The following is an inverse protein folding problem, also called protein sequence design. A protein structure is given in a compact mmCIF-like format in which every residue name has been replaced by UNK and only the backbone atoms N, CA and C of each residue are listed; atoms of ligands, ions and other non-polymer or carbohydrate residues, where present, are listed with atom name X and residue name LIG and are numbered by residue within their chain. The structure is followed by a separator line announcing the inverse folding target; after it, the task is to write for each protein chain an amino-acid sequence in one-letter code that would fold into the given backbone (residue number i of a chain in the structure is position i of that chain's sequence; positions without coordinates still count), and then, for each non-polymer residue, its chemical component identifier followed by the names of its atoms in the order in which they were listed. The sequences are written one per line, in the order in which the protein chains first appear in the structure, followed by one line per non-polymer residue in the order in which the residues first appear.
data_IF_027126084764
#
_entry.id   IF_027126084764
#
_cell.length_a   1.000
_cell.length_b   1.000
_cell.length_c   1.000
_cell.angle_alpha   90.00
_cell.angle_beta   90.00
_cell.angle_gamma   90.00
#
_symmetry.space_group_name_H-M   'P 1'
#
loop_
_entity.id
_entity.type
_entity.pdbx_description
1 polymer ?
#
# COMPACT_ATOMS: atom_id res chain seq x y z
N UNK A 1 10.33 -0.14 -5.13
CA UNK A 1 9.91 1.35 -5.42
C UNK A 1 10.56 2.54 -4.84
N UNK A 2 10.59 2.56 -3.54
CA UNK A 2 11.18 3.61 -2.30
C UNK A 2 12.52 3.23 -2.57
N UNK A 3 12.92 2.29 -2.15
CA UNK A 3 14.30 1.66 -2.18
C UNK A 3 15.32 2.00 -3.30
N UNK A 4 14.78 2.01 -4.70
CA UNK A 4 15.66 2.56 -5.90
C UNK A 4 15.71 4.02 -5.96
N UNK A 5 14.85 4.78 -4.79
CA UNK A 5 15.20 5.80 -4.86
C UNK A 5 16.11 6.39 -3.61
N UNK A 6 16.08 5.34 -2.81
CA UNK A 6 17.20 5.69 -1.67
C UNK A 6 16.61 6.03 -0.61
N UNK A 7 15.18 6.03 -0.52
CA UNK A 7 14.49 6.76 0.42
C UNK A 7 13.72 6.00 1.54
N UNK A 8 14.04 5.91 2.57
CA UNK A 8 13.68 4.91 3.71
C UNK A 8 13.01 6.29 4.87
N UNK A 9 11.97 5.32 5.75
CA UNK A 9 10.95 6.46 6.59
C UNK A 9 11.11 5.56 7.90
N UNK A 10 11.33 6.08 9.32
CA UNK A 10 11.33 5.08 10.69
C UNK A 10 9.58 4.89 10.91
N UNK A 11 8.38 5.58 10.36
CA UNK A 11 7.13 5.04 10.37
C UNK A 11 6.49 4.67 9.11
N UNK A 12 5.31 4.05 9.34
CA UNK A 12 5.02 3.45 8.83
C UNK A 12 3.40 4.45 7.93
N UNK A 13 2.93 5.69 8.90
CA UNK A 13 2.78 6.89 7.98
C UNK A 13 3.31 7.94 7.46
N UNK A 14 4.93 7.49 7.50
CA UNK A 14 5.48 8.33 6.63
C UNK A 14 5.69 8.06 5.24
N UNK A 15 6.13 6.56 4.93
CA UNK A 15 6.10 5.86 3.89
C UNK A 15 4.73 6.03 3.73
N UNK A 16 3.67 5.83 3.72
CA UNK A 16 2.11 5.75 3.26
C UNK A 16 1.88 7.14 2.88
N UNK A 17 2.54 8.10 3.41
CA UNK A 17 2.69 9.77 3.01
C UNK A 17 3.08 10.16 2.00
N UNK A 18 4.43 9.33 1.95
CA UNK A 18 5.42 9.72 0.78
C UNK A 18 4.63 9.28 -0.44
N UNK A 19 4.78 8.04 0.03
CA UNK A 19 3.83 7.17 -1.59
C UNK A 19 2.67 7.75 -2.43
N UNK A 20 1.74 8.68 -1.69
CA UNK A 20 0.76 8.94 -1.92
C UNK A 20 1.05 10.40 -2.78
N UNK A 21 2.21 11.33 -2.03
CA UNK A 21 2.52 12.45 -2.20
C UNK A 21 3.14 12.27 -3.76
N UNK A 22 4.08 11.45 -3.84
CA UNK A 22 5.41 11.01 -4.88
C UNK A 22 5.08 9.87 -6.28
N UNK A 23 3.56 9.27 -6.13
CA UNK A 23 3.26 8.51 -6.88
C UNK A 23 1.81 8.42 -7.02
N UNK A 24 1.23 8.69 -6.05
CA UNK A 24 -0.61 8.57 -6.31
C UNK A 24 -0.87 10.38 -7.19
N UNK A 25 -0.55 11.27 -5.96
CA UNK A 25 -0.99 12.71 -6.54
C UNK A 25 -0.51 13.29 -7.61
N UNK A 26 1.13 12.59 -8.23
CA UNK A 26 1.51 12.43 -9.47
C UNK A 26 1.10 11.93 -10.46
N UNK A 27 -0.61 10.70 -10.41
CA UNK A 27 -0.60 10.31 -11.68
C UNK A 27 -0.20 9.02 -11.97
N UNK A 28 1.29 8.70 -11.41
CA UNK A 28 1.98 7.50 -11.76
C UNK A 28 0.89 6.19 -11.52
N UNK A 29 0.75 6.34 -9.76
CA UNK A 29 -0.24 5.24 -9.84
C UNK A 29 -1.81 5.35 -9.24
N UNK A 30 -2.77 4.92 -9.84
CA UNK A 30 -4.11 4.84 -9.82
C UNK A 30 -4.68 5.23 -7.82
N UNK A 31 -5.10 6.32 -7.89
CA UNK A 31 -5.91 6.74 -6.35
C UNK A 31 -6.41 5.44 -5.72
N UNK A 32 -6.68 3.90 -6.72
CA UNK A 32 -7.33 3.00 -5.47
C UNK A 32 -6.58 2.50 -4.94
N UNK A 33 -5.34 2.03 -5.34
CA UNK A 33 -4.44 1.67 -4.58
C UNK A 33 -3.62 2.62 -3.00
N UNK A 34 -4.31 3.81 -2.97
CA UNK A 34 -3.75 4.75 -2.09
C UNK A 34 -4.77 4.47 -0.76
N UNK A 35 -6.55 3.74 -1.67
CA UNK A 35 -7.48 3.47 -0.91
C UNK A 35 -7.27 2.26 -0.44
N UNK A 36 -6.57 1.13 -0.97
CA UNK A 36 -6.24 -0.18 -0.81
C UNK A 36 -5.20 -0.07 0.50
N UNK A 37 -3.91 0.22 0.18
CA UNK A 37 -3.15 0.99 1.35
C UNK A 37 -3.67 1.30 2.45
N UNK A 38 -4.41 2.24 2.36
CA UNK A 38 -4.44 2.95 3.99
C UNK A 38 -6.26 1.65 4.36
N UNK A 39 -7.02 1.03 3.56
CA UNK A 39 -7.86 0.11 4.03
C UNK A 39 -6.98 -1.09 4.96
N UNK A 40 -6.06 -1.63 4.59
CA UNK A 40 -5.04 -2.41 5.00
C UNK A 40 -4.05 -1.76 6.32
N UNK A 41 -3.41 -0.85 6.29
CA UNK A 41 -3.78 -0.23 7.31
C UNK A 41 -4.13 0.05 8.57
N UNK A 42 -5.29 0.71 8.35
CA UNK A 42 -6.62 0.46 9.49
C UNK A 42 -7.01 -0.93 9.75
N UNK A 43 -6.95 -1.76 8.79
CA UNK A 43 -7.65 -3.16 9.53
C UNK A 43 -6.51 -3.84 10.20
N UNK A 44 -5.06 -3.85 9.77
CA UNK A 44 -3.83 -4.25 10.47
C UNK A 44 -3.96 -3.48 12.01
N UNK A 45 -4.64 -2.00 12.10
CA UNK A 45 -4.01 -1.79 13.60
C UNK A 45 -5.49 -2.27 14.16
N UNK A 46 -6.70 -2.36 14.14
CA UNK A 46 -8.22 -2.70 14.20
C UNK A 46 -8.13 -4.04 14.86
N UNK A 47 -7.41 -4.80 14.39
CA UNK A 47 -6.57 -6.26 14.30
C UNK A 47 -5.96 -6.78 15.76
N UNK A 48 -4.84 -5.86 15.56
CA UNK A 48 -3.65 -5.67 16.33
C UNK A 48 -3.66 -5.06 17.26
N UNK A 49 -4.70 -4.18 17.90
CA UNK A 49 -5.30 -3.14 19.32
C UNK A 49 -6.66 -3.40 19.79
N UNK A 50 -7.74 -4.01 18.74
CA UNK A 50 -8.87 -4.06 19.42
C UNK A 50 -9.25 -5.39 20.03
N UNK A 51 -9.45 -5.33 21.25
CA UNK A 51 -10.16 -6.46 22.18
C UNK A 51 -10.45 -7.54 21.19
N UNK A 52 -12.00 -7.11 20.34
CA UNK A 52 -12.92 -8.19 19.88
C UNK A 52 -12.71 -7.78 18.71
N UNK A 53 -11.77 -7.90 17.69
CA UNK A 53 -11.44 -7.70 16.65
C UNK A 53 -12.19 -9.20 16.09
N UNK A 54 -13.12 -9.19 15.22
CA UNK A 54 -14.35 -9.99 14.12
C UNK A 54 -13.78 -10.25 13.08
N UNK A 55 -12.54 -11.13 12.60
CA UNK A 55 -12.52 -11.29 11.12
C UNK A 55 -13.80 -11.28 9.95
N UNK A 56 -13.91 -11.01 9.57
CA UNK A 56 -15.08 -11.29 8.36
C UNK A 56 -15.13 -11.59 7.30
N UNK A 57 -16.02 -11.45 6.17
CA UNK A 57 -15.46 -11.88 4.79
C UNK A 57 -14.54 -10.79 4.53
N UNK A 58 -14.42 -9.54 4.67
CA UNK A 58 -13.46 -8.65 4.22
C UNK A 58 -11.85 -9.08 4.38
N UNK A 59 -11.58 -10.18 4.36
CA UNK A 59 -10.46 -11.14 4.67
C UNK A 59 -9.84 -11.27 2.89
N UNK A 60 -11.00 -11.93 2.46
CA UNK A 60 -10.81 -12.60 1.21
C UNK A 60 -10.35 -11.22 0.23
N UNK A 61 -11.33 -9.76 -0.03
CA UNK A 61 -11.13 -8.99 -0.65
C UNK A 61 -9.30 -8.06 -0.27
N UNK A 62 -9.30 -8.08 0.77
CA UNK A 62 -8.15 -7.56 1.40
C UNK A 62 -6.83 -9.14 0.62
N UNK A 63 -6.75 -10.01 0.53
CA UNK A 63 -6.09 -10.66 0.02
C UNK A 63 -5.75 -10.32 -1.43
N UNK A 64 -7.21 -10.40 -2.54
CA UNK A 64 -7.43 -10.44 -3.78
C UNK A 64 -6.52 -8.35 -3.70
N UNK A 65 -6.84 -7.58 -2.88
CA UNK A 65 -6.40 -6.10 -3.11
C UNK A 65 -5.12 -6.45 -2.98
N UNK A 66 -4.11 -7.13 -2.07
CA UNK A 66 -2.89 -7.32 -1.86
C UNK A 66 -2.48 -7.52 -3.16
N UNK A 67 -2.56 -8.70 -3.69
CA UNK A 67 -2.60 -9.40 -4.99
C UNK A 67 -2.72 -8.33 -6.09
N UNK A 68 -3.71 -7.25 -6.03
CA UNK A 68 -3.76 -6.46 -7.04
C UNK A 68 -2.51 -5.38 -7.11
N UNK A 69 -2.76 -5.01 -5.65
CA UNK A 69 -1.43 -3.70 -5.51
C UNK A 69 0.24 -4.67 -5.63
N UNK A 70 0.55 -5.44 -5.33
CA UNK A 70 1.89 -6.08 -5.59
C UNK A 70 1.90 -5.94 -7.42
N UNK A 71 1.30 -6.57 -7.72
CA UNK A 71 1.06 -6.87 -9.20
C UNK A 71 1.61 -5.33 -9.83
N UNK A 72 0.88 -4.43 -9.53
CA UNK A 72 1.05 -2.52 -9.79
C UNK A 72 2.13 -2.32 -9.58
N UNK A 73 2.39 -2.25 -8.16
CA UNK A 73 3.97 -1.60 -7.93
C UNK A 73 5.20 -3.01 -8.60
N UNK A 74 4.93 -4.07 -8.98
CA UNK A 74 5.84 -4.69 -9.29
C UNK A 74 5.83 -4.25 -11.12
N UNK A 75 5.03 -4.42 -11.65
CA UNK A 75 4.80 -3.72 -13.34
C UNK A 75 5.55 -2.53 -13.61
N UNK A 76 5.08 -1.71 -12.59
CA UNK A 76 5.52 0.15 -12.06
C UNK A 76 7.22 0.03 -12.20
N UNK A 77 7.45 -0.88 -11.42
CA UNK A 77 8.86 -1.30 -10.94
C UNK A 77 9.54 -1.29 -12.58
N UNK A 78 9.28 -2.71 -12.76
CA UNK A 78 9.83 -3.20 -14.14
C UNK A 78 9.87 -2.15 -15.54
N UNK A 79 8.76 -1.43 -15.43
CA UNK A 79 8.63 -0.14 -16.26
C UNK A 79 9.85 0.79 -16.30
N UNK A 80 10.46 1.45 -14.91
CA UNK A 80 10.92 2.53 -14.60
C UNK A 80 12.03 2.37 -14.15
N UNK A 81 12.53 1.41 -13.73
CA UNK A 81 13.35 0.89 -12.80
C UNK A 81 14.62 -0.19 -13.20
N UNK A 82 14.07 -1.21 -13.84
CA UNK A 82 14.52 -2.76 -14.16
C UNK A 82 14.68 -2.49 -16.04
N UNK A 83 15.88 -2.72 -16.66
CA UNK A 83 16.01 -2.46 -17.54
C UNK A 83 16.01 -4.22 -18.49
#
# INVERSE_FOLDING_TARGET
MLAYERIDFKKHSAIISYFNQNYVNTEKIDKKYSKILMGAEKLRNKSDYNDFFIVTREKEKQILNAHDFILKIESYINENYVE
#
